data_IF_149594209681
#
_entry.id   IF_149594209681
#
_cell.length_a   1.000
_cell.length_b   1.000
_cell.length_c   1.000
_cell.angle_alpha   90.00
_cell.angle_beta   90.00
_cell.angle_gamma   90.00
#
_symmetry.space_group_name_H-M   'P 1'
#
loop_
_entity.id
_entity.type
_entity.pdbx_description
1 polymer ?
#
# COMPACT_ATOMS: atom_id res chain seq x y z
N UNK A 1 -4.91 24.37 5.31
CA UNK A 1 -5.91 22.81 6.29
C UNK A 1 -6.47 22.55 5.44
N UNK A 2 -6.53 22.54 4.10
CA UNK A 2 -7.21 21.43 3.20
C UNK A 2 -6.64 20.38 2.73
N UNK A 3 -4.88 20.91 2.52
CA UNK A 3 -4.10 19.80 2.00
C UNK A 3 -3.90 18.86 2.85
N UNK A 4 -3.73 19.01 4.32
CA UNK A 4 -3.80 18.03 5.37
C UNK A 4 -4.71 17.21 5.27
N UNK A 5 -6.00 17.72 4.87
CA UNK A 5 -7.36 17.16 4.96
C UNK A 5 -7.26 16.13 3.87
N UNK A 6 -7.01 16.45 2.72
CA UNK A 6 -6.58 16.19 1.55
C UNK A 6 -5.55 14.78 1.58
N UNK A 7 -4.21 15.32 2.36
CA UNK A 7 -3.43 13.93 2.72
C UNK A 7 -3.91 13.09 3.05
N UNK A 8 -4.58 13.03 4.56
CA UNK A 8 -5.48 11.91 5.19
C UNK A 8 -6.71 11.40 4.33
N UNK A 9 -6.94 11.92 3.43
CA UNK A 9 -7.99 10.82 1.94
C UNK A 9 -7.43 10.08 1.62
N UNK A 10 -6.34 11.01 1.25
CA UNK A 10 -5.45 9.84 -0.13
C UNK A 10 -4.86 8.82 0.72
N UNK A 11 -4.35 9.19 2.05
CA UNK A 11 -3.42 8.04 2.92
C UNK A 11 -4.82 7.07 3.17
N UNK A 12 -6.53 7.22 3.44
CA UNK A 12 -6.74 6.33 3.59
C UNK A 12 -7.44 5.18 2.44
N UNK A 13 -7.43 6.08 1.25
CA UNK A 13 -7.52 5.58 0.07
C UNK A 13 -6.65 4.37 0.15
N UNK A 14 -5.58 4.55 -0.40
CA UNK A 14 -4.75 4.13 -0.25
C UNK A 14 -4.26 2.77 0.31
N UNK A 15 -4.77 3.18 1.82
CA UNK A 15 -4.82 1.97 2.71
C UNK A 15 -5.15 0.50 2.38
N UNK A 16 -6.83 1.62 2.42
CA UNK A 16 -8.20 0.79 1.61
C UNK A 16 -7.57 -0.42 0.42
N UNK A 17 -6.52 0.60 -0.63
CA UNK A 17 -6.03 -0.13 -1.95
C UNK A 17 -5.48 -1.51 -1.82
N UNK A 18 -4.45 -0.93 -0.81
CA UNK A 18 -3.71 -1.73 -0.49
C UNK A 18 -4.05 -3.49 0.65
N UNK A 19 -4.79 -3.10 1.56
CA UNK A 19 -5.65 -3.93 1.67
C UNK A 19 -6.60 -4.76 1.26
N UNK A 20 -6.96 -4.00 -0.07
CA UNK A 20 -7.89 -5.10 -0.88
C UNK A 20 -6.59 -6.17 -1.86
N UNK A 21 -5.56 -5.58 -2.11
CA UNK A 21 -4.33 -6.16 -2.97
C UNK A 21 -4.00 -7.42 -1.76
N UNK A 22 -3.95 -6.90 -0.29
CA UNK A 22 -3.35 -8.18 0.55
C UNK A 22 -4.72 -9.24 0.36
N UNK A 23 -5.97 -9.17 0.55
CA UNK A 23 -6.59 -10.20 0.55
C UNK A 23 -6.75 -10.82 -0.84
N UNK A 24 -6.37 -9.88 -2.13
CA UNK A 24 -6.11 -10.78 -2.98
C UNK A 24 -4.97 -11.78 -3.09
N UNK A 25 -3.79 -11.29 -2.45
CA UNK A 25 -2.60 -11.78 -2.32
C UNK A 25 -2.66 -13.07 -1.79
N UNK A 26 -3.54 -12.97 -0.65
CA UNK A 26 -3.70 -14.20 0.16
C UNK A 26 -4.62 -15.41 -0.74
N UNK A 27 -5.72 -15.13 -1.80
CA UNK A 27 -6.25 -16.15 -2.74
C UNK A 27 -5.81 -16.46 -3.34
N UNK A 28 -3.86 -16.31 -3.83
CA UNK A 28 -3.64 -17.02 -5.13
C UNK A 28 -3.07 -18.00 -4.16
N UNK A 29 -3.03 -19.13 -4.50
CA UNK A 29 -2.31 -20.40 -4.04
C UNK A 29 -0.95 -20.33 -3.72
N UNK A 30 -0.17 -20.43 -2.99
CA UNK A 30 1.07 -20.87 -2.88
C UNK A 30 1.90 -22.12 -3.70
N UNK A 31 1.33 -22.38 -4.96
CA UNK A 31 1.70 -23.57 -5.59
C UNK A 31 3.19 -23.70 -5.78
N UNK A 32 4.47 -24.68 -5.46
CA UNK A 32 5.56 -24.60 -5.80
C UNK A 32 5.94 -24.52 -7.49
N UNK A 33 5.64 -23.32 -8.37
CA UNK A 33 5.76 -22.69 -9.50
C UNK A 33 5.46 -21.27 -9.45
N UNK A 34 6.78 -20.78 -10.15
CA UNK A 34 6.93 -18.97 -10.09
C UNK A 34 5.75 -18.76 -10.10
N UNK A 35 4.92 -18.15 -9.57
CA UNK A 35 3.72 -17.83 -9.91
C UNK A 35 3.55 -16.07 -10.42
N UNK A 36 3.27 -15.48 -11.41
CA UNK A 36 3.82 -14.54 -11.75
C UNK A 36 2.73 -13.17 -11.53
N UNK A 37 1.45 -13.98 -11.25
CA UNK A 37 0.29 -13.16 -10.49
C UNK A 37 0.34 -12.72 -9.20
N UNK A 38 1.01 -13.86 -8.51
CA UNK A 38 1.62 -13.26 -6.47
C UNK A 38 2.22 -12.32 -7.07
N UNK A 39 3.46 -12.41 -8.16
CA UNK A 39 4.71 -11.62 -7.78
C UNK A 39 4.23 -10.47 -9.10
N UNK A 40 3.07 -10.24 -9.17
CA UNK A 40 2.71 -8.81 -10.15
C UNK A 40 2.09 -8.05 -8.94
N UNK A 41 1.49 -8.52 -8.02
CA UNK A 41 0.54 -8.38 -6.84
C UNK A 41 1.34 -7.79 -5.53
N UNK A 42 2.71 -8.55 -5.60
CA UNK A 42 3.14 -7.96 -4.58
C UNK A 42 3.89 -6.87 -4.80
N UNK A 43 4.26 -6.91 -6.23
CA UNK A 43 5.07 -5.29 -6.52
C UNK A 43 4.19 -4.00 -6.78
N UNK A 44 2.86 -3.95 -6.97
CA UNK A 44 2.40 -3.36 -6.72
C UNK A 44 1.29 -3.22 -5.21
N UNK A 45 1.26 -3.74 -4.40
CA UNK A 45 1.43 -3.72 -2.98
C UNK A 45 2.42 -3.10 -1.90
N UNK A 46 4.09 -3.50 -2.96
CA UNK A 46 4.70 -2.50 -2.31
C UNK A 46 5.14 -0.78 -2.88
N UNK A 47 5.04 -0.99 -4.48
CA UNK A 47 4.69 0.65 -4.92
C UNK A 47 3.42 1.55 -3.62
N UNK A 48 1.92 1.15 -3.41
CA UNK A 48 1.29 1.64 -2.42
C UNK A 48 1.87 1.40 -0.98
N UNK A 49 2.54 0.71 -0.66
CA UNK A 49 3.20 1.06 0.62
C UNK A 49 4.12 2.55 0.57
N UNK A 50 4.91 2.14 -0.08
CA UNK A 50 5.94 3.60 -0.62
C UNK A 50 5.09 4.88 -0.87
N UNK A 51 4.25 4.65 -1.31
CA UNK A 51 3.25 5.82 -1.01
C UNK A 51 2.36 5.81 -0.06
N UNK A 52 2.05 5.37 0.62
CA UNK A 52 1.79 5.88 1.63
C UNK A 52 2.88 6.05 2.76
N UNK A 53 3.86 5.75 2.61
CA UNK A 53 5.12 5.75 3.65
C UNK A 53 5.51 7.36 3.07
N UNK A 54 5.83 7.66 1.83
CA UNK A 54 5.78 9.56 1.53
C UNK A 54 4.63 10.26 2.05
N UNK A 55 3.49 10.05 2.39
CA UNK A 55 2.26 10.48 2.70
C UNK A 55 2.35 10.56 4.34
N UNK A 56 2.99 9.62 4.73
CA UNK A 56 3.29 9.45 6.68
C UNK A 56 4.26 10.50 7.14
N UNK A 57 5.09 10.61 6.10
CA UNK A 57 6.45 11.15 6.40
C UNK A 57 5.92 12.57 5.87
N UNK A 58 4.84 13.30 5.44
CA UNK A 58 4.89 14.36 4.78
C UNK A 58 3.43 15.24 6.06
N UNK A 59 2.99 13.49 7.03
CA UNK A 59 2.32 14.06 7.77
C UNK A 59 2.80 13.97 9.21
N UNK A 60 3.46 13.37 9.03
CA UNK A 60 3.68 12.56 10.94
C UNK A 60 5.57 12.38 10.32
N UNK A 61 6.42 13.03 10.25
CA UNK A 61 7.86 13.42 9.97
C UNK A 61 8.69 12.90 11.38
N UNK A 62 8.35 12.57 12.37
CA UNK A 62 8.44 12.24 13.37
C UNK A 62 8.37 10.31 13.77
N UNK A 63 7.74 10.07 12.97
CA UNK A 63 7.09 8.56 13.16
C UNK A 63 8.36 7.85 12.08
N UNK A 64 9.13 8.40 11.30
CA UNK A 64 10.15 8.02 10.54
C UNK A 64 11.51 8.39 10.64
N UNK A 65 11.62 9.32 11.38
CA UNK A 65 13.09 9.43 11.93
C UNK A 65 13.92 8.37 12.56
#
# INVERSE_FOLDING_TARGET
MDDELFLHKELEGLRQEHKALDARLSDVPENGHINFEAARLKKEKLRLKDRIAKIEQTLYPDIIA
#
